data_IF_259172421133
#
_entry.id   IF_259172421133
#
_cell.length_a   1.000
_cell.length_b   1.000
_cell.length_c   1.000
_cell.angle_alpha   90.00
_cell.angle_beta   90.00
_cell.angle_gamma   90.00
#
_symmetry.space_group_name_H-M   'P 1'
#
loop_
_entity.id
_entity.type
_entity.pdbx_description
1 polymer ?
#
# COMPACT_ATOMS: atom_id res chain seq x y z
N UNK A 1 3.10 21.42 2.52
CA UNK A 1 2.44 21.05 0.91
C UNK A 1 1.12 20.10 1.20
N UNK A 2 -0.31 20.44 0.83
CA UNK A 2 -1.35 19.55 0.64
C UNK A 2 -1.17 18.60 -0.37
N UNK A 3 -0.15 17.22 0.30
CA UNK A 3 0.14 16.33 -0.70
C UNK A 3 -1.08 15.84 -1.74
N UNK A 4 -1.12 15.67 -2.58
CA UNK A 4 -2.21 15.68 -3.56
C UNK A 4 -2.47 13.61 -3.70
N UNK A 5 -1.99 13.05 -2.78
CA UNK A 5 -1.61 12.22 -2.31
C UNK A 5 -2.83 10.73 -2.10
N UNK A 6 -3.61 11.32 -1.06
CA UNK A 6 -4.89 11.07 -0.82
C UNK A 6 -6.10 10.98 -2.03
N UNK A 7 -5.84 11.87 -2.88
CA UNK A 7 -6.86 12.14 -4.15
C UNK A 7 -6.14 11.33 -5.18
N UNK A 8 -4.68 11.32 -5.65
CA UNK A 8 -4.01 9.90 -6.32
C UNK A 8 -4.35 8.78 -6.12
N UNK A 9 -4.17 8.34 -4.72
CA UNK A 9 -4.66 7.02 -3.92
C UNK A 9 -5.79 6.45 -4.21
N UNK A 10 -6.61 7.67 -3.90
CA UNK A 10 -8.56 7.82 -3.98
C UNK A 10 -8.77 7.14 -5.55
N UNK A 11 -8.56 7.88 -6.50
CA UNK A 11 -8.93 7.93 -7.76
C UNK A 11 -8.07 6.45 -8.88
N UNK A 12 -6.86 6.12 -8.13
CA UNK A 12 -6.45 4.85 -9.28
C UNK A 12 -6.80 3.75 -8.25
N UNK A 13 -7.21 3.73 -6.77
CA UNK A 13 -7.39 2.70 -6.03
C UNK A 13 -9.28 2.55 -5.65
N UNK A 14 -9.64 3.22 -6.58
CA UNK A 14 -11.75 3.27 -6.41
C UNK A 14 -11.38 1.79 -6.85
N UNK A 15 -11.35 1.07 -7.53
CA UNK A 15 -11.86 0.07 -8.15
C UNK A 15 -11.28 -1.23 -7.52
N UNK A 16 -10.12 -0.96 -6.38
CA UNK A 16 -9.71 -2.04 -5.96
C UNK A 16 -10.06 -2.76 -5.02
N UNK A 17 -10.46 -4.03 -4.75
CA UNK A 17 -11.60 -4.87 -3.56
C UNK A 17 -10.74 -4.56 -2.26
N UNK A 18 -11.67 -4.12 -1.30
CA UNK A 18 -11.12 -3.52 -0.17
C UNK A 18 -11.07 -5.33 0.68
N UNK A 19 -11.73 -6.38 0.39
CA UNK A 19 -11.78 -6.95 1.60
C UNK A 19 -11.85 -8.70 1.01
N UNK A 20 -10.78 -8.76 -0.34
CA UNK A 20 -10.59 -9.60 -0.91
C UNK A 20 -9.63 -10.72 0.02
N UNK A 21 -8.88 -10.25 0.82
CA UNK A 21 -7.41 -10.78 1.51
C UNK A 21 -8.41 -10.45 2.82
N UNK A 22 -7.92 -11.99 3.52
CA UNK A 22 -8.38 -11.69 5.35
C UNK A 22 -7.85 -10.88 5.97
N UNK A 23 -6.40 -10.50 6.10
CA UNK A 23 -5.33 -9.60 6.90
C UNK A 23 -4.72 -8.66 5.83
N UNK A 24 -4.53 -8.43 4.61
CA UNK A 24 -3.89 -7.06 3.85
C UNK A 24 -4.70 -7.22 2.45
N UNK A 25 -6.15 -6.72 2.40
CA UNK A 25 -6.58 -6.23 0.97
C UNK A 25 -5.90 -5.66 -0.47
N UNK A 26 -6.31 -5.90 -1.48
CA UNK A 26 -5.37 -5.31 -2.31
C UNK A 26 -5.57 -4.00 -2.54
N UNK A 27 -6.21 -3.16 -1.71
CA UNK A 27 -6.89 -1.48 -1.99
C UNK A 27 -5.11 -1.31 -1.06
N UNK A 28 -5.08 -1.76 -0.02
CA UNK A 28 -4.78 -1.35 1.10
C UNK A 28 -2.81 -1.48 1.11
N UNK A 29 -2.87 -2.99 0.25
CA UNK A 29 -1.17 -3.44 -0.05
C UNK A 29 -1.17 -2.54 -1.13
N UNK A 30 -1.80 -1.81 -2.27
CA UNK A 30 -1.55 -1.56 -3.60
C UNK A 30 -1.37 0.33 -2.67
N UNK A 31 -2.09 0.61 -1.51
CA UNK A 31 -1.94 2.19 -1.27
C UNK A 31 -0.47 2.30 -0.24
N UNK A 32 0.22 0.97 0.06
CA UNK A 32 1.43 0.79 1.00
C UNK A 32 2.25 0.90 -0.52
N UNK A 33 2.12 0.49 -1.28
CA UNK A 33 3.10 0.26 -2.23
C UNK A 33 3.09 1.87 -2.93
N UNK A 34 2.24 2.61 -3.09
CA UNK A 34 2.35 3.70 -3.86
C UNK A 34 2.59 4.83 -2.51
N UNK A 35 2.62 4.44 -1.44
CA UNK A 35 3.31 5.47 -0.30
C UNK A 35 4.72 5.30 -0.16
N UNK A 36 5.11 3.99 -0.82
CA UNK A 36 6.56 4.11 -0.25
C UNK A 36 7.45 4.90 -1.97
N UNK A 37 6.41 4.39 -3.02
CA UNK A 37 6.91 4.83 -4.39
C UNK A 37 7.32 6.62 -4.09
N UNK A 38 6.10 7.19 -3.82
CA UNK A 38 5.54 8.63 -3.77
C UNK A 38 6.62 9.45 -2.32
N UNK A 39 6.65 8.66 -1.45
CA UNK A 39 7.32 9.21 -0.07
C UNK A 39 8.83 9.08 -0.53
N UNK A 40 9.59 10.26 -1.18
CA UNK A 40 10.76 10.11 -1.26
C UNK A 40 11.89 10.21 0.16
N UNK A 41 11.05 10.59 1.42
CA UNK A 41 11.61 10.22 2.54
C UNK A 41 11.43 8.97 2.98
N UNK A 42 10.99 7.84 2.28
CA UNK A 42 11.48 6.59 2.83
C UNK A 42 12.56 5.80 1.95
N UNK A 43 13.24 5.13 3.28
CA UNK A 43 14.14 4.19 2.48
C UNK A 43 14.06 2.74 2.41
N UNK A 44 13.13 2.24 2.83
CA UNK A 44 12.43 1.00 3.18
C UNK A 44 10.87 0.96 3.06
N UNK A 45 10.56 -0.06 2.85
CA UNK A 45 9.54 -0.47 3.53
C UNK A 45 9.28 -1.07 4.33
N UNK A 46 10.27 -0.99 5.25
CA UNK A 46 10.46 -1.18 6.96
C UNK A 46 10.07 0.09 7.43
N UNK A 47 10.30 0.98 6.70
CA UNK A 47 10.45 2.56 7.41
C UNK A 47 8.54 2.94 7.12
N UNK A 48 8.28 2.51 6.02
CA UNK A 48 6.69 2.63 5.52
C UNK A 48 6.04 2.04 7.08
N UNK A 49 6.49 0.85 6.91
CA UNK A 49 5.42 -0.16 8.10
C UNK A 49 5.40 0.80 9.28
N UNK A 50 6.94 1.16 9.59
CA UNK A 50 6.82 2.01 10.94
C UNK A 50 6.40 2.77 10.75
N UNK A 51 6.04 4.44 10.19
CA UNK A 51 5.40 4.82 10.21
C UNK A 51 4.27 4.79 10.20
N UNK A 52 3.61 3.85 9.57
CA UNK A 52 1.82 3.08 9.73
C UNK A 52 1.91 3.04 11.02
N UNK A 53 2.48 2.31 11.04
CA UNK A 53 2.47 1.40 13.05
C UNK A 53 2.00 2.66 14.04
N UNK A 54 3.25 3.61 13.96
CA UNK A 54 3.28 4.72 14.67
C UNK A 54 1.87 5.94 14.84
N UNK A 55 1.38 5.54 13.47
CA UNK A 55 -0.03 6.29 13.16
C UNK A 55 -1.08 5.18 13.50
N UNK A 56 -0.67 4.12 13.93
CA UNK A 56 -1.91 3.27 14.52
C UNK A 56 -2.65 2.32 13.62
N UNK A 57 -1.79 2.49 12.26
CA UNK A 57 -2.18 1.67 11.32
C UNK A 57 -1.14 0.01 11.41
N UNK A 58 -1.93 -0.52 11.97
CA UNK A 58 -0.90 -2.08 12.63
C UNK A 58 -0.82 -2.65 11.21
N UNK A 59 0.32 -3.17 10.67
CA UNK A 59 0.94 -3.78 9.71
C UNK A 59 2.26 -4.39 10.27
N UNK A 60 2.46 -5.80 9.98
CA UNK A 60 3.45 -6.63 10.40
C UNK A 60 3.97 -6.55 8.70
N UNK A 61 5.18 -7.09 8.82
CA UNK A 61 6.49 -6.82 7.79
C UNK A 61 6.50 -8.48 6.96
N UNK A 62 6.03 -9.29 7.66
CA UNK A 62 5.81 -10.49 7.14
C UNK A 62 4.69 -10.87 6.23
N UNK A 63 3.19 -10.27 7.23
CA UNK A 63 2.05 -10.27 6.80
C UNK A 63 2.38 -9.33 5.10
N UNK A 64 2.86 -8.35 4.63
CA UNK A 64 3.45 -7.61 3.47
C UNK A 64 4.31 -8.34 2.50
N UNK A 65 5.33 -8.54 3.58
CA UNK A 65 6.26 -9.86 2.62
C UNK A 65 5.73 -10.86 1.76
N UNK A 66 4.70 -11.65 2.83
CA UNK A 66 3.85 -12.86 1.94
C UNK A 66 2.56 -12.27 0.96
N UNK A 67 2.10 -10.86 1.38
CA UNK A 67 1.23 -10.14 0.31
C UNK A 67 2.17 -9.89 -0.93
N UNK A 68 3.19 -9.68 -0.71
CA UNK A 68 3.93 -9.05 -1.99
C UNK A 68 4.54 -10.35 -3.16
N UNK A 69 4.63 -11.53 -2.53
CA UNK A 69 5.00 -12.51 -3.21
C UNK A 69 3.66 -13.40 -3.67
N UNK A 70 2.06 -13.38 -2.99
CA UNK A 70 1.37 -14.33 -3.34
C UNK A 70 0.77 -13.33 -4.81
N UNK A 71 0.29 -12.22 -4.40
CA UNK A 71 -0.18 -11.36 -5.07
C UNK A 71 0.23 -11.30 -6.68
N UNK A 72 -0.42 -11.10 -7.46
CA UNK A 72 -0.23 -11.02 -9.04
C UNK A 72 0.36 -9.61 -9.14
N UNK A 73 0.73 -9.39 -9.85
CA UNK A 73 1.89 -8.10 -10.60
C UNK A 73 0.84 -7.77 -11.51
N UNK A 74 -0.40 -8.20 -12.01
CA UNK A 74 -1.16 -7.71 -13.17
C UNK A 74 -2.25 -6.63 -12.18
N UNK A 75 -2.29 -6.55 -10.48
CA UNK A 75 -2.91 -6.04 -10.20
C UNK A 75 -2.27 -3.88 -9.96
N UNK A 76 -1.27 -3.97 -10.25
CA UNK A 76 -0.21 -2.96 -10.53
C UNK A 76 -0.75 -2.52 -11.94
N UNK A 77 -0.65 -3.54 -12.99
CA UNK A 77 0.02 -3.36 -14.08
C UNK A 77 -1.48 -2.65 -14.88
N UNK A 78 -3.09 -3.07 -14.00
CA UNK A 78 -4.16 -2.44 -14.68
C UNK A 78 -4.41 -1.68 -13.88
N UNK A 79 -3.29 -0.56 -13.20
CA UNK A 79 -3.67 0.71 -12.98
C UNK A 79 -3.01 2.19 -13.68
N UNK A 80 -2.59 1.68 -14.95
CA UNK A 80 -2.06 1.89 -16.12
C UNK A 80 -2.94 2.13 -17.52
#
# INVERSE_FOLDING_TARGET
MKSNFPKIVKKFLKFLPKNDYPVLSTRRFVSCWLGFVLDQGLTSIRDLLNRLNIGGIKMDISTFSKASKTRDVQVFIDLF
#
